data_IF_435409165163
#
_entry.id   IF_435409165163
#
_cell.length_a   1.000
_cell.length_b   1.000
_cell.length_c   1.000
_cell.angle_alpha   90.00
_cell.angle_beta   90.00
_cell.angle_gamma   90.00
#
_symmetry.space_group_name_H-M   'P 1'
#
loop_
_entity.id
_entity.type
_entity.pdbx_description
1 polymer ?
#
# COMPACT_ATOMS: atom_id res chain seq x y z
N UNK A 1 44.01 10.30 49.40
CA UNK A 1 43.18 9.88 48.53
C UNK A 1 42.97 10.79 47.20
N UNK A 2 43.24 10.51 45.98
CA UNK A 2 43.18 11.06 44.96
C UNK A 2 41.68 11.39 44.56
N UNK A 3 41.67 13.08 43.90
CA UNK A 3 40.16 13.37 43.74
C UNK A 3 39.67 12.46 42.66
N UNK A 4 38.51 12.33 43.25
CA UNK A 4 37.46 11.20 42.41
C UNK A 4 37.46 9.67 42.77
N UNK A 5 38.20 9.13 43.37
CA UNK A 5 38.13 7.52 44.56
C UNK A 5 37.29 7.75 45.27
N UNK A 6 36.39 6.44 45.16
CA UNK A 6 35.36 6.32 46.26
C UNK A 6 35.44 5.19 47.45
N UNK A 7 36.32 4.34 46.71
CA UNK A 7 37.43 3.72 47.77
C UNK A 7 38.81 3.44 47.63
N UNK A 8 39.70 2.85 48.08
CA UNK A 8 40.77 2.04 47.45
C UNK A 8 40.44 1.42 46.10
N UNK A 9 39.53 0.86 45.99
CA UNK A 9 39.51 0.23 44.29
C UNK A 9 38.94 0.35 43.76
N UNK A 10 37.55 1.48 43.67
CA UNK A 10 36.79 1.35 43.17
C UNK A 10 36.47 3.38 42.86
N UNK A 11 36.49 4.23 41.52
CA UNK A 11 36.70 5.35 41.22
C UNK A 11 35.60 5.72 40.85
N UNK A 12 35.09 6.97 40.54
CA UNK A 12 34.43 7.59 40.24
C UNK A 12 33.79 7.24 38.15
N UNK A 13 35.35 7.12 37.65
CA UNK A 13 35.13 6.57 36.29
C UNK A 13 34.59 5.33 36.26
N UNK A 14 35.18 4.49 36.57
CA UNK A 14 34.62 2.96 36.69
C UNK A 14 32.94 2.59 37.12
N UNK A 15 32.39 3.41 38.21
CA UNK A 15 31.36 3.57 38.39
C UNK A 15 30.36 4.06 37.16
N UNK A 16 31.11 4.94 36.77
CA UNK A 16 30.49 5.54 35.64
C UNK A 16 30.13 4.77 34.18
N UNK A 17 31.48 3.99 34.01
CA UNK A 17 31.62 3.62 32.77
C UNK A 17 30.37 2.03 33.25
N UNK A 18 30.59 1.27 34.29
CA UNK A 18 29.64 0.08 34.62
C UNK A 18 28.12 0.26 34.75
N UNK A 19 27.74 1.94 35.06
CA UNK A 19 26.37 2.32 34.52
C UNK A 19 26.09 2.56 33.52
N UNK A 20 26.83 2.97 32.53
CA UNK A 20 26.74 3.51 31.35
C UNK A 20 27.13 2.11 30.20
N UNK A 21 27.29 0.87 30.77
CA UNK A 21 26.99 -0.37 30.11
C UNK A 21 26.00 -0.89 30.50
N UNK A 22 25.62 -1.09 31.94
CA UNK A 22 24.01 -1.13 32.51
C UNK A 22 22.79 -0.85 31.72
N UNK A 23 22.86 0.52 31.56
CA UNK A 23 21.92 1.35 30.36
C UNK A 23 21.91 1.22 29.02
N UNK A 24 22.98 0.87 28.39
CA UNK A 24 23.04 0.59 27.17
C UNK A 24 22.85 -1.09 27.17
N UNK A 25 22.96 -1.71 27.59
CA UNK A 25 22.05 -3.39 27.62
C UNK A 25 20.81 -2.88 27.58
N UNK A 26 20.47 -2.26 28.83
CA UNK A 26 19.36 -2.30 28.88
C UNK A 26 18.33 -1.63 27.41
N UNK A 27 18.94 -0.65 27.30
CA UNK A 27 18.93 0.49 25.94
C UNK A 27 18.35 -0.65 24.89
N UNK A 28 19.53 -1.78 24.41
CA UNK A 28 19.60 -2.27 23.37
C UNK A 28 18.45 -3.65 23.40
N UNK A 29 18.53 -4.01 24.69
CA UNK A 29 17.32 -4.87 24.91
C UNK A 29 15.83 -4.29 24.92
N UNK A 30 15.31 -2.76 25.12
CA UNK A 30 14.16 -1.88 24.67
C UNK A 30 14.05 -1.89 23.85
N UNK A 31 14.95 -1.62 22.41
CA UNK A 31 14.93 -1.04 21.22
C UNK A 31 14.57 -2.80 20.40
N UNK A 32 15.27 -3.34 21.07
CA UNK A 32 15.13 -4.89 20.00
C UNK A 32 13.30 -5.65 20.36
N UNK A 33 12.95 -5.27 21.48
CA UNK A 33 11.70 -5.34 22.04
C UNK A 33 10.67 -4.27 21.33
N UNK A 34 11.16 -3.18 20.88
CA UNK A 34 10.08 -2.30 20.26
C UNK A 34 9.78 -2.66 18.75
N UNK A 35 10.97 -2.97 18.44
CA UNK A 35 11.61 -3.24 16.52
C UNK A 35 10.31 -4.55 16.41
N UNK A 36 9.88 -5.61 17.62
CA UNK A 36 8.87 -6.78 17.49
C UNK A 36 7.71 -6.61 17.38
N UNK A 37 6.92 -5.10 17.87
CA UNK A 37 6.00 -4.85 17.76
C UNK A 37 5.14 -5.03 16.06
N UNK A 38 6.29 -4.68 14.81
CA UNK A 38 5.86 -5.55 13.16
C UNK A 38 6.95 -6.62 12.93
N UNK A 39 5.86 -7.28 11.95
CA UNK A 39 6.35 -8.21 11.42
C UNK A 39 6.78 -9.57 12.36
N UNK A 40 6.27 -9.71 14.04
CA UNK A 40 6.08 -10.80 14.77
C UNK A 40 4.71 -11.35 15.19
N UNK A 41 4.65 -12.82 15.02
CA UNK A 41 5.54 -13.79 14.99
C UNK A 41 6.43 -14.41 13.50
N UNK A 42 7.64 -14.51 13.48
CA UNK A 42 8.10 -14.82 12.42
C UNK A 42 7.45 -16.33 11.74
N UNK A 43 6.82 -16.94 10.66
CA UNK A 43 6.26 -17.90 10.42
C UNK A 43 7.47 -18.59 8.96
N UNK A 44 8.13 -19.59 9.06
CA UNK A 44 8.38 -20.62 8.40
C UNK A 44 7.29 -21.14 7.49
N UNK A 45 7.84 -20.97 6.28
CA UNK A 45 6.39 -21.49 4.97
C UNK A 45 6.49 -22.82 4.90
N UNK A 46 7.96 -23.90 4.78
CA UNK A 46 7.91 -25.37 5.03
C UNK A 46 7.96 -26.10 6.09
N UNK A 47 7.60 -25.33 6.92
CA UNK A 47 7.91 -26.22 8.33
C UNK A 47 6.83 -25.92 9.16
N UNK A 48 6.45 -27.26 9.74
CA UNK A 48 5.01 -27.48 10.80
C UNK A 48 5.81 -27.17 12.12
N UNK A 49 6.82 -26.36 12.32
CA UNK A 49 7.22 -25.98 13.51
C UNK A 49 6.56 -24.83 13.97
N UNK A 50 5.92 -24.43 14.70
CA UNK A 50 5.45 -23.11 14.95
C UNK A 50 5.96 -21.68 14.54
N UNK A 51 5.17 -20.99 15.20
CA UNK A 51 5.95 -19.48 15.29
C UNK A 51 7.18 -19.19 15.79
N UNK A 52 7.72 -18.33 15.26
CA UNK A 52 9.85 -18.17 15.86
C UNK A 52 9.56 -16.79 16.69
N UNK A 53 9.36 -16.55 17.82
CA UNK A 53 9.26 -15.25 18.34
C UNK A 53 10.73 -14.92 19.18
N UNK A 54 11.77 -15.64 19.22
CA UNK A 54 13.22 -15.53 19.60
C UNK A 54 13.21 -14.03 20.50
N UNK A 55 14.16 -14.19 21.43
CA UNK A 55 14.15 -13.48 22.72
C UNK A 55 14.74 -12.02 21.95
N UNK A 56 14.50 -10.80 22.52
CA UNK A 56 13.42 -10.71 23.82
C UNK A 56 11.89 -10.67 23.41
N UNK A 57 10.92 -11.56 23.89
CA UNK A 57 9.72 -11.37 24.11
C UNK A 57 9.04 -10.13 23.00
N UNK A 58 7.94 -9.97 22.21
CA UNK A 58 7.39 -8.96 21.39
C UNK A 58 6.64 -8.29 22.83
N UNK A 59 6.75 -6.87 22.62
CA UNK A 59 5.91 -5.78 24.21
C UNK A 59 4.88 -6.04 24.02
N UNK A 60 3.97 -5.88 25.31
CA UNK A 60 2.65 -5.82 25.26
C UNK A 60 2.09 -4.94 24.31
N UNK A 61 0.63 -5.64 23.94
CA UNK A 61 0.13 -4.44 22.72
C UNK A 61 -0.28 -2.71 23.54
N UNK A 62 0.25 -1.98 22.41
CA UNK A 62 0.15 -0.56 23.29
C UNK A 62 -0.99 -0.13 22.14
N UNK A 63 -1.85 0.92 22.92
CA UNK A 63 -3.07 1.22 21.99
C UNK A 63 -2.81 3.03 22.13
N UNK A 64 -2.88 3.40 20.54
CA UNK A 64 -2.84 4.64 19.91
C UNK A 64 -4.11 5.29 19.93
N UNK A 65 -4.02 6.47 20.29
CA UNK A 65 -5.11 7.28 19.71
C UNK A 65 -5.03 8.19 18.31
N UNK A 66 -6.48 7.65 17.34
CA UNK A 66 -6.08 8.19 16.26
C UNK A 66 -6.96 9.15 15.66
N UNK A 67 -6.83 10.15 15.02
CA UNK A 67 -7.86 11.01 14.56
C UNK A 67 -9.20 10.36 14.78
N UNK A 68 -10.00 11.58 15.14
CA UNK A 68 -11.74 11.30 15.22
C UNK A 68 -11.87 10.56 16.40
N UNK A 69 -11.03 9.91 17.47
CA UNK A 69 -11.55 9.29 18.78
C UNK A 69 -11.10 7.93 18.45
N UNK A 70 -10.83 7.72 17.36
CA UNK A 70 -10.70 6.37 16.94
C UNK A 70 -9.62 5.72 17.92
N UNK A 71 -9.34 4.57 17.69
CA UNK A 71 -7.89 3.90 18.99
C UNK A 71 -7.70 2.50 18.27
N UNK A 72 -6.00 2.17 17.97
CA UNK A 72 -5.42 0.95 17.28
C UNK A 72 -4.35 0.82 18.47
N UNK A 73 -4.43 -0.87 18.10
CA UNK A 73 -3.61 -1.39 19.11
C UNK A 73 -2.38 -1.55 18.44
N UNK A 74 -1.00 -1.71 18.33
CA UNK A 74 0.11 -2.73 18.12
C UNK A 74 1.09 -3.53 19.07
N UNK A 75 1.50 -4.56 18.94
CA UNK A 75 1.27 -5.23 17.81
C UNK A 75 -0.26 -5.86 17.33
N UNK A 76 -0.81 -5.35 16.26
CA UNK A 76 -2.04 -6.06 15.51
C UNK A 76 -1.96 -6.90 14.50
N UNK A 77 -2.77 -8.25 14.98
CA UNK A 77 -3.17 -9.19 13.45
C UNK A 77 -3.63 -8.38 12.56
N UNK A 78 -3.08 -7.94 11.40
CA UNK A 78 -3.93 -7.89 10.71
C UNK A 78 -3.99 -9.11 9.90
N UNK A 79 -5.28 -9.19 9.25
CA UNK A 79 -5.86 -10.03 8.57
C UNK A 79 -5.63 -10.04 7.20
N UNK A 80 -5.21 -11.41 6.34
CA UNK A 80 -3.88 -10.80 5.33
C UNK A 80 -5.17 -11.03 4.14
N UNK A 81 -5.10 -10.90 3.26
CA UNK A 81 -5.71 -10.57 1.92
C UNK A 81 -5.83 -11.88 1.24
N UNK A 82 -6.64 -12.34 0.66
CA UNK A 82 -6.54 -14.14 0.36
C UNK A 82 -5.44 -14.35 -0.94
N UNK A 83 -5.06 -14.75 -0.70
CA UNK A 83 -4.22 -15.24 -2.12
C UNK A 83 -4.45 -16.54 -2.37
N UNK A 84 -3.82 -16.79 -3.84
CA UNK A 84 -4.12 -17.86 -4.75
C UNK A 84 -2.71 -18.26 -5.09
N UNK A 85 -1.77 -18.86 -4.28
CA UNK A 85 -0.60 -19.25 -4.62
C UNK A 85 -0.12 -20.73 -4.47
N UNK A 86 0.92 -21.36 -4.76
CA UNK A 86 1.28 -22.24 -4.34
C UNK A 86 3.07 -22.17 -3.87
N UNK A 87 3.34 -22.58 -2.57
CA UNK A 87 4.65 -23.06 -2.41
C UNK A 87 5.40 -23.90 -3.09
N UNK A 88 6.43 -23.27 -3.60
CA UNK A 88 7.54 -24.35 -4.03
C UNK A 88 8.38 -25.25 -2.66
N UNK A 89 8.56 -26.12 -2.89
CA UNK A 89 8.98 -27.11 -1.75
C UNK A 89 10.54 -26.72 -1.41
N UNK A 90 11.31 -25.32 -1.63
CA UNK A 90 12.57 -24.74 -1.79
C UNK A 90 11.85 -23.48 -0.34
N UNK A 91 13.26 -23.58 0.91
CA UNK A 91 13.61 -22.38 1.63
C UNK A 91 13.88 -21.19 0.75
N UNK A 92 12.88 -20.46 0.72
CA UNK A 92 13.19 -18.70 0.55
C UNK A 92 12.89 -18.78 -1.09
N UNK A 93 12.13 -19.95 -2.07
CA UNK A 93 11.57 -19.47 -2.77
C UNK A 93 10.30 -18.83 -3.06
N UNK A 94 9.91 -17.54 -4.10
CA UNK A 94 8.69 -16.83 -3.99
C UNK A 94 7.45 -18.26 -4.07
N UNK A 95 6.28 -17.47 -3.66
CA UNK A 95 4.46 -18.23 -4.24
C UNK A 95 5.00 -18.08 -5.83
N UNK A 96 4.24 -19.46 -6.29
CA UNK A 96 4.16 -19.02 -7.58
C UNK A 96 2.19 -18.96 -7.75
N UNK A 97 1.57 -17.80 -8.51
CA UNK A 97 0.00 -17.99 -9.10
C UNK A 97 -0.31 -19.43 -9.19
N UNK A 98 -1.53 -19.53 -8.25
CA UNK A 98 -2.33 -20.82 -8.88
C UNK A 98 -3.63 -20.24 -9.85
N UNK A 99 -3.78 -20.34 -10.95
CA UNK A 99 -4.59 -20.11 -11.57
C UNK A 99 -4.55 -18.64 -12.49
N UNK A 100 -5.46 -17.54 -12.93
CA UNK A 100 -4.75 -16.12 -12.80
C UNK A 100 -3.83 -15.36 -12.67
N UNK A 101 -2.67 -15.39 -12.40
CA UNK A 101 -1.73 -14.79 -11.72
C UNK A 101 -1.71 -13.19 -11.51
N UNK A 102 -2.69 -12.59 -12.50
CA UNK A 102 -2.97 -11.15 -12.29
C UNK A 102 -4.37 -10.98 -11.14
N UNK A 103 -4.83 -12.01 -10.70
CA UNK A 103 -5.73 -11.74 -9.87
C UNK A 103 -5.54 -13.00 -8.59
N UNK A 104 -3.89 -13.68 -8.67
CA UNK A 104 -3.93 -14.30 -7.69
C UNK A 104 -3.23 -13.86 -5.99
N UNK A 105 -3.46 -12.20 -6.22
CA UNK A 105 -3.39 -11.79 -4.76
C UNK A 105 -1.73 -11.65 -4.31
N UNK A 106 -0.56 -12.32 -5.26
CA UNK A 106 0.79 -12.29 -4.84
C UNK A 106 1.83 -11.67 -5.74
N UNK A 107 2.96 -11.36 -4.88
CA UNK A 107 3.64 -10.75 -5.58
C UNK A 107 3.92 -9.24 -5.71
N UNK A 108 3.83 -9.19 -6.87
CA UNK A 108 3.38 -7.14 -7.13
C UNK A 108 1.46 -7.11 -7.00
N UNK A 109 1.08 -7.74 -7.30
CA UNK A 109 -0.36 -7.90 -7.21
C UNK A 109 -0.85 -8.54 -5.70
N UNK A 110 0.09 -8.28 -4.97
CA UNK A 110 0.16 -8.30 -2.87
C UNK A 110 -0.59 -7.39 -2.83
N UNK A 111 -1.73 -6.98 -2.18
CA UNK A 111 -2.80 -5.80 -1.34
C UNK A 111 -2.67 -6.34 0.45
N UNK A 112 -2.76 -4.76 0.96
CA UNK A 112 -2.84 -4.85 2.19
C UNK A 112 -4.26 -5.08 2.86
N UNK A 113 -5.03 -5.77 3.75
CA UNK A 113 -6.09 -5.36 4.29
C UNK A 113 -6.39 -3.82 5.21
N UNK A 114 -6.26 -2.75 4.49
CA UNK A 114 -6.22 -1.65 4.97
C UNK A 114 -7.41 -1.60 5.55
N UNK A 115 -7.63 -0.30 6.04
CA UNK A 115 -9.15 0.69 6.67
C UNK A 115 -9.92 0.33 5.80
N UNK A 116 -11.17 -0.03 5.88
CA UNK A 116 -12.29 0.64 5.11
C UNK A 116 -12.91 1.67 4.97
N UNK A 117 -12.60 2.59 5.35
CA UNK A 117 -12.36 3.85 5.68
C UNK A 117 -12.10 4.93 4.09
N UNK A 118 -12.49 5.89 4.01
CA UNK A 118 -12.09 6.87 2.72
C UNK A 118 -11.17 7.71 3.84
N UNK A 119 -9.32 7.74 3.13
CA UNK A 119 -8.79 8.62 3.76
C UNK A 119 -9.02 10.00 3.51
N UNK A 120 -8.61 10.73 4.65
CA UNK A 120 -9.37 11.95 4.61
C UNK A 120 -8.13 13.18 4.87
N UNK A 121 -8.36 14.53 4.51
CA UNK A 121 -6.60 15.74 5.06
C UNK A 121 -7.01 15.95 6.80
N UNK A 122 -6.04 16.76 7.09
CA UNK A 122 -6.60 17.35 7.91
C UNK A 122 -7.68 17.87 8.46
N UNK A 123 -8.00 18.65 7.44
CA UNK A 123 -9.75 19.48 7.35
C UNK A 123 -10.76 18.37 7.36
N UNK A 124 -10.25 17.11 7.54
CA UNK A 124 -11.20 16.01 7.16
C UNK A 124 -12.58 15.86 6.04
N UNK A 125 -11.58 16.33 5.01
CA UNK A 125 -12.36 16.52 3.71
C UNK A 125 -11.47 15.11 2.93
N UNK A 126 -12.52 14.32 1.85
CA UNK A 126 -11.64 13.44 1.68
C UNK A 126 -10.46 13.75 1.06
N UNK A 127 -9.42 12.68 0.69
CA UNK A 127 -8.28 13.20 0.56
C UNK A 127 -8.05 12.61 -1.43
N UNK A 128 -9.09 11.46 -1.64
CA UNK A 128 -9.49 11.05 -3.12
C UNK A 128 -10.75 11.52 -3.66
N UNK A 129 -10.82 12.46 -4.50
CA UNK A 129 -12.58 12.55 -5.19
C UNK A 129 -12.20 12.57 -6.53
N UNK A 130 -13.39 12.51 -7.09
CA UNK A 130 -13.44 13.09 -8.59
C UNK A 130 -13.57 14.11 -8.58
N UNK A 131 -13.12 15.25 -9.85
CA UNK A 131 -12.70 16.21 -10.03
C UNK A 131 -14.23 17.25 -9.97
N UNK A 132 -15.78 16.51 -10.15
CA UNK A 132 -16.77 16.83 -10.77
C UNK A 132 -17.62 17.25 -8.96
N UNK A 133 -17.23 16.75 -8.25
CA UNK A 133 -17.24 17.01 -6.85
C UNK A 133 -16.13 17.85 -6.07
N UNK A 134 -15.21 18.53 -7.08
CA UNK A 134 -13.81 19.19 -6.65
C UNK A 134 -14.05 20.72 -6.96
N UNK A 135 -15.22 21.24 -7.10
CA UNK A 135 -15.97 22.93 -7.03
C UNK A 135 -14.03 23.91 -7.01
N UNK A 136 -13.38 23.85 -6.31
CA UNK A 136 -12.07 24.48 -6.44
C UNK A 136 -10.90 24.01 -7.07
N UNK A 137 -11.30 22.61 -7.91
CA UNK A 137 -10.22 22.12 -8.86
C UNK A 137 -10.92 22.41 -10.73
N UNK A 138 -9.78 22.59 -11.15
CA UNK A 138 -9.54 22.46 -12.67
C UNK A 138 -8.76 22.04 -13.23
N UNK A 139 -8.80 21.41 -14.66
CA UNK A 139 -7.92 21.45 -14.81
C UNK A 139 -6.67 22.51 -15.32
N UNK A 140 -5.66 22.49 -15.95
CA UNK A 140 -4.82 23.67 -15.98
C UNK A 140 -4.80 24.40 -17.27
N UNK A 141 -4.89 25.43 -17.18
CA UNK A 141 -4.82 26.52 -18.68
C UNK A 141 -3.81 25.41 -19.30
N UNK A 142 -4.09 25.54 -20.85
CA UNK A 142 -3.52 25.03 -21.63
C UNK A 142 -2.84 23.46 -21.65
N UNK A 143 -3.28 22.85 -20.74
CA UNK A 143 -3.06 20.82 -20.35
C UNK A 143 -5.00 20.61 -21.04
N UNK A 144 -4.46 19.25 -21.94
CA UNK A 144 -5.77 19.00 -22.02
C UNK A 144 -6.57 18.69 -21.15
N UNK A 145 -7.82 18.58 -21.78
CA UNK A 145 -9.04 17.54 -20.10
C UNK A 145 -9.27 16.86 -21.16
N UNK A 146 -8.71 15.51 -20.26
CA UNK A 146 -8.47 14.02 -20.45
C UNK A 146 -10.12 13.76 -20.37
N UNK A 147 -10.99 14.00 -20.01
CA UNK A 147 -12.41 13.71 -20.23
C UNK A 147 -13.09 13.77 -21.61
N UNK A 148 -13.85 12.81 -21.51
CA UNK A 148 -14.02 12.97 -23.34
C UNK A 148 -12.76 11.64 -24.33
N UNK A 149 -12.13 11.63 -23.58
CA UNK A 149 -10.76 11.15 -24.72
C UNK A 149 -10.85 9.80 -24.40
N UNK A 150 -10.95 8.96 -25.34
CA UNK A 150 -10.75 7.67 -25.59
C UNK A 150 -9.74 6.76 -24.87
N UNK A 151 -9.98 5.85 -24.24
CA UNK A 151 -9.31 4.80 -23.31
C UNK A 151 -8.91 3.48 -24.26
N UNK A 152 -7.69 3.35 -24.53
CA UNK A 152 -7.22 2.31 -25.37
C UNK A 152 -6.96 1.14 -24.52
N UNK A 153 -6.56 -0.02 -24.76
CA UNK A 153 -5.74 -1.42 -24.38
C UNK A 153 -3.97 -0.77 -24.64
N UNK A 154 -3.48 -1.95 -24.06
CA UNK A 154 -2.01 -2.12 -24.26
C UNK A 154 -1.53 -2.20 -26.16
N UNK A 155 -2.73 -2.79 -26.49
CA UNK A 155 -2.76 -3.00 -27.91
C UNK A 155 -3.79 -2.29 -29.08
N UNK A 156 -3.88 -1.28 -28.10
CA UNK A 156 -4.51 0.02 -29.13
C UNK A 156 -6.36 -0.19 -29.40
N UNK A 157 -6.64 -1.31 -28.88
CA UNK A 157 -7.91 -1.58 -28.68
C UNK A 157 -8.54 -0.60 -27.69
N UNK A 158 -10.20 -0.04 -28.05
CA UNK A 158 -10.89 0.91 -27.44
C UNK A 158 -11.60 0.34 -26.35
N UNK A 159 -11.25 0.53 -25.07
CA UNK A 159 -12.37 -0.52 -23.90
C UNK A 159 -12.96 0.73 -23.59
N UNK A 160 -12.98 1.96 -23.49
CA UNK A 160 -13.71 2.87 -22.80
C UNK A 160 -12.94 4.48 -22.99
N UNK A 161 -14.43 5.20 -22.47
CA UNK A 161 -13.92 6.59 -22.27
C UNK A 161 -13.81 7.27 -21.22
N UNK A 162 -12.95 8.22 -21.19
CA UNK A 162 -12.65 9.03 -19.56
C UNK A 162 -13.70 10.12 -19.75
N UNK A 163 -15.20 9.99 -18.26
CA UNK A 163 -15.78 10.55 -17.71
C UNK A 163 -15.62 11.42 -16.74
N UNK A 164 -14.38 11.09 -15.71
CA UNK A 164 -13.88 11.79 -15.13
C UNK A 164 -12.39 11.91 -14.52
N UNK A 165 -12.16 12.71 -13.87
CA UNK A 165 -10.73 12.14 -13.12
C UNK A 165 -10.89 12.35 -11.79
N UNK A 166 -9.84 11.32 -10.90
CA UNK A 166 -9.84 11.87 -9.52
C UNK A 166 -8.54 12.23 -8.97
N UNK A 167 -8.54 13.34 -7.83
CA UNK A 167 -7.65 14.47 -7.73
C UNK A 167 -7.03 13.90 -6.26
N UNK A 168 -6.00 13.62 -6.13
CA UNK A 168 -5.27 13.58 -4.50
C UNK A 168 -4.84 15.29 -4.02
N UNK A 169 -5.87 15.43 -2.97
CA UNK A 169 -6.12 17.00 -2.48
C UNK A 169 -4.75 17.76 -1.57
N UNK A 170 -4.35 16.44 -1.15
CA UNK A 170 -2.65 16.53 -0.46
C UNK A 170 -1.56 16.57 -1.41
N UNK A 171 -1.05 15.75 -2.38
CA UNK A 171 -0.16 16.39 -2.67
C UNK A 171 -0.49 16.64 -4.77
N UNK A 172 -1.85 17.46 -4.30
CA UNK A 172 -2.36 18.21 -5.75
C UNK A 172 -2.18 17.92 -7.12
N UNK A 173 -2.15 16.96 -7.19
CA UNK A 173 -2.09 15.99 -8.38
C UNK A 173 -3.57 14.96 -8.81
N UNK A 174 -3.55 14.81 -10.30
CA UNK A 174 -3.98 13.67 -10.50
C UNK A 174 -3.85 12.67 -10.64
N UNK A 175 -4.45 11.59 -9.88
CA UNK A 175 -4.30 10.48 -9.54
C UNK A 175 -4.82 9.36 -10.52
N UNK A 176 -6.26 9.51 -10.87
CA UNK A 176 -6.74 8.53 -11.50
C UNK A 176 -7.51 8.96 -13.18
N UNK A 177 -7.75 7.76 -13.84
CA UNK A 177 -9.01 8.16 -14.71
C UNK A 177 -10.01 7.51 -14.33
N UNK A 178 -11.02 8.02 -14.23
CA UNK A 178 -12.49 7.47 -14.43
C UNK A 178 -12.97 7.00 -15.78
N UNK A 179 -13.40 5.83 -15.85
CA UNK A 179 -13.25 5.37 -17.06
C UNK A 179 -15.00 4.52 -17.33
N UNK A 180 -15.73 5.13 -18.28
CA UNK A 180 -16.91 4.50 -18.65
C UNK A 180 -16.46 3.03 -19.51
N UNK A 181 -17.18 2.02 -19.11
CA UNK A 181 -16.08 1.07 -20.51
C UNK A 181 -17.41 0.50 -21.24
N UNK A 182 -16.68 0.11 -22.46
CA UNK A 182 -17.69 0.23 -23.62
C UNK A 182 -18.67 -1.25 -23.67
N UNK A 183 -18.07 -2.00 -22.93
CA UNK A 183 -18.84 -3.64 -22.93
C UNK A 183 -19.61 -3.12 -21.43
N UNK A 184 -20.50 -2.27 -21.56
CA UNK A 184 -21.19 -1.99 -20.16
C UNK A 184 -21.03 -2.07 -18.76
N UNK A 185 -19.68 -2.84 -18.63
CA UNK A 185 -19.33 -3.16 -17.56
C UNK A 185 -19.26 -1.77 -16.62
N UNK A 186 -19.96 -0.70 -16.85
CA UNK A 186 -19.99 0.64 -15.48
C UNK A 186 -18.43 1.22 -15.48
N UNK A 187 -18.37 1.92 -14.61
CA UNK A 187 -17.15 2.64 -14.58
C UNK A 187 -16.57 2.20 -13.67
N UNK A 188 -14.83 2.11 -13.93
CA UNK A 188 -13.79 1.78 -13.39
C UNK A 188 -12.46 2.86 -13.20
N UNK A 189 -11.70 3.02 -12.39
CA UNK A 189 -10.66 3.66 -11.89
C UNK A 189 -9.18 2.97 -12.97
N UNK A 190 -8.59 4.01 -13.75
CA UNK A 190 -7.30 3.45 -13.90
C UNK A 190 -6.51 4.14 -13.66
N UNK A 191 -4.86 4.20 -12.74
CA UNK A 191 -3.96 5.20 -12.36
C UNK A 191 -3.42 5.40 -13.65
N UNK A 192 -3.03 7.02 -13.62
CA UNK A 192 -2.48 7.98 -14.54
C UNK A 192 -1.04 6.77 -14.77
N UNK A 193 -0.53 6.37 -13.49
CA UNK A 193 0.84 6.16 -13.69
C UNK A 193 1.06 4.79 -14.65
N UNK A 194 -0.09 4.20 -14.88
CA UNK A 194 -0.60 2.93 -15.98
C UNK A 194 -0.57 3.59 -17.40
N UNK A 195 -0.64 4.82 -17.83
CA UNK A 195 -1.00 5.35 -19.01
C UNK A 195 -0.53 6.21 -19.75
N UNK A 196 -0.19 6.35 -21.37
CA UNK A 196 0.32 7.30 -21.83
C UNK A 196 -0.84 8.11 -22.81
N UNK A 197 -0.26 9.30 -22.71
CA UNK A 197 -1.85 10.43 -22.86
C UNK A 197 -1.12 10.88 -24.76
N UNK A 198 -1.65 10.56 -25.85
CA UNK A 198 -1.91 11.20 -26.87
C UNK A 198 -2.86 12.59 -26.85
N UNK A 199 -2.58 13.93 -26.90
CA UNK A 199 -3.07 14.39 -26.95
C UNK A 199 -3.54 14.90 -28.51
N UNK A 200 -2.91 14.89 -29.46
CA UNK A 200 -3.61 14.89 -30.91
C UNK A 200 -4.32 14.07 -31.35
N UNK A 201 -4.39 13.13 -30.63
CA UNK A 201 -5.30 11.71 -31.17
C UNK A 201 -6.61 11.77 -30.05
N UNK A 202 -6.61 12.56 -29.38
CA UNK A 202 -7.81 12.37 -27.83
C UNK A 202 -7.76 11.14 -27.24
N UNK A 203 -6.57 10.34 -27.39
CA UNK A 203 -6.54 8.81 -26.95
C UNK A 203 -5.89 8.90 -25.48
N UNK A 204 -6.06 7.85 -24.42
CA UNK A 204 -5.17 7.46 -23.22
C UNK A 204 -4.96 5.82 -23.67
N UNK A 205 -3.95 5.52 -23.43
CA UNK A 205 -3.51 4.24 -24.25
C UNK A 205 -2.94 3.75 -22.35
N UNK A 206 -3.76 2.37 -21.51
CA UNK A 206 -3.20 1.79 -20.49
C UNK A 206 -2.21 0.49 -21.25
N UNK A 207 -0.97 0.63 -20.31
CA UNK A 207 0.36 0.75 -21.07
C UNK A 207 0.22 -1.05 -20.64
N UNK A 208 -0.24 -1.25 -19.74
CA UNK A 208 -0.42 -3.15 -18.72
C UNK A 208 -1.44 -4.04 -19.48
N UNK A 209 -2.81 -3.64 -19.59
CA UNK A 209 -3.68 -4.49 -19.45
C UNK A 209 -4.33 -4.49 -20.84
N UNK A 210 -4.69 -5.84 -21.45
CA UNK A 210 -4.97 -6.19 -22.53
C UNK A 210 -6.68 -6.25 -22.50
N UNK A 211 -7.57 -5.81 -23.38
CA UNK A 211 -9.13 -5.66 -23.58
C UNK A 211 -9.91 -6.45 -22.49
N UNK A 212 -9.72 -7.43 -22.81
CA UNK A 212 -10.47 -8.77 -21.49
C UNK A 212 -9.96 -8.66 -19.96
N UNK A 213 -9.07 -8.06 -19.55
CA UNK A 213 -8.49 -7.85 -18.26
C UNK A 213 -8.78 -6.60 -17.58
N UNK A 214 -9.74 -5.45 -18.69
CA UNK A 214 -10.13 -4.48 -17.56
C UNK A 214 -11.40 -4.83 -17.42
N UNK A 215 -12.43 -5.90 -17.26
CA UNK A 215 -13.56 -6.14 -16.40
C UNK A 215 -12.92 -6.68 -15.06
N UNK A 216 -11.83 -7.07 -14.81
CA UNK A 216 -11.53 -7.65 -12.95
C UNK A 216 -10.79 -6.48 -12.47
N UNK A 217 -10.81 -5.59 -13.38
CA UNK A 217 -9.96 -3.98 -12.85
C UNK A 217 -11.18 -3.86 -11.28
N UNK A 218 -10.94 -3.39 -10.04
CA UNK A 218 -11.16 -3.53 -8.83
C UNK A 218 -12.46 -2.36 -9.15
N UNK A 219 -13.41 -2.40 -8.56
CA UNK A 219 -14.31 -1.41 -8.73
C UNK A 219 -14.39 -0.90 -7.00
N UNK A 220 -15.29 0.03 -7.07
CA UNK A 220 -15.32 1.38 -5.76
C UNK A 220 -16.60 0.85 -5.18
N UNK A 221 -16.64 0.45 -4.20
CA UNK A 221 -18.39 -0.04 -3.86
C UNK A 221 -19.25 1.22 -3.67
N UNK A 222 -18.63 2.67 -3.55
CA UNK A 222 -19.29 4.04 -4.06
C UNK A 222 -18.76 4.63 -4.75
N UNK A 223 -19.62 5.28 -5.44
CA UNK A 223 -19.19 6.12 -7.27
C UNK A 223 -17.70 7.09 -6.23
N UNK A 224 -18.18 8.27 -5.62
CA UNK A 224 -17.68 9.25 -5.00
C UNK A 224 -16.63 9.28 -4.17
N UNK A 225 -16.41 8.16 -3.14
CA UNK A 225 -15.41 7.98 -2.22
C UNK A 225 -14.36 6.37 -2.50
N UNK A 226 -13.69 6.49 -2.24
CA UNK A 226 -12.35 5.68 -2.17
C UNK A 226 -11.85 5.30 -1.12
N UNK A 227 -12.04 4.09 -0.33
CA UNK A 227 -11.38 3.31 0.93
C UNK A 227 -9.99 3.29 0.79
N UNK A 228 -9.18 3.84 1.73
CA UNK A 228 -7.89 3.23 1.73
C UNK A 228 -7.29 1.69 1.26
N UNK A 229 -8.43 0.52 1.40
CA UNK A 229 -8.23 -0.84 0.89
C UNK A 229 -8.34 -1.01 -0.17
N UNK A 230 -9.88 -0.42 -1.15
CA UNK A 230 -10.02 -0.11 -2.35
C UNK A 230 -8.36 0.67 -3.36
N UNK A 231 -8.06 1.84 -3.15
CA UNK A 231 -7.26 2.14 -3.33
C UNK A 231 -5.62 1.18 -3.00
N UNK A 232 -5.36 0.60 -2.27
CA UNK A 232 -4.60 -0.42 -2.07
C UNK A 232 -4.21 -1.75 -2.83
N UNK A 233 -6.09 -2.41 -3.17
CA UNK A 233 -6.43 -3.16 -4.22
C UNK A 233 -6.51 -3.01 -5.68
N UNK A 234 -6.57 -1.51 -5.68
CA UNK A 234 -6.46 -1.23 -7.11
C UNK A 234 -5.11 -0.95 -7.72
N UNK A 235 -4.36 -0.42 -6.92
CA UNK A 235 -2.93 -0.30 -7.41
C UNK A 235 -2.03 -1.46 -7.55
N UNK A 236 -2.64 -2.54 -6.64
CA UNK A 236 -1.62 -3.49 -6.81
C UNK A 236 -2.18 -4.66 -7.87
N UNK A 237 -3.44 -4.54 -8.08
CA UNK A 237 -4.09 -5.05 -9.79
C UNK A 237 -3.12 -4.49 -10.87
N UNK A 238 -3.08 -3.03 -10.74
CA UNK A 238 -1.96 -2.48 -12.02
C UNK A 238 -0.52 -2.84 -12.11
N UNK A 239 -0.15 -2.86 -10.68
CA UNK A 239 1.11 -3.28 -10.08
C UNK A 239 1.44 -4.96 -11.08
N UNK A 240 0.33 -5.56 -10.59
CA UNK A 240 0.26 -6.80 -10.75
C UNK A 240 0.48 -6.97 -12.36
N UNK A 241 -0.32 -6.41 -12.95
CA UNK A 241 -0.89 -6.81 -14.28
C UNK A 241 0.60 -6.25 -14.98
N UNK A 242 1.63 -4.99 -14.45
CA UNK A 242 2.84 -4.67 -15.33
C UNK A 242 3.81 -6.02 -15.32
N UNK A 243 3.56 -6.80 -14.25
CA UNK A 243 4.80 -7.81 -14.56
C UNK A 243 3.43 -9.46 -15.34
N UNK A 244 2.35 -9.77 -14.94
CA UNK A 244 1.68 -11.03 -15.02
C UNK A 244 0.59 -10.96 -16.47
N UNK A 245 0.58 -9.53 -17.04
CA UNK A 245 -0.22 -9.47 -18.41
C UNK A 245 0.76 -9.35 -19.18
N UNK A 246 1.09 -10.39 -19.79
CA UNK A 246 2.10 -10.70 -21.00
C UNK A 246 1.68 -9.69 -21.89
N UNK A 247 2.11 -8.48 -22.18
CA UNK A 247 1.53 -7.98 -23.35
C UNK A 247 1.63 -8.11 -24.69
N UNK A 248 2.65 -9.84 -24.63
CA UNK A 248 2.45 -10.06 -26.60
C UNK A 248 3.53 -9.60 -27.20
#
# INVERSE_FOLDING_TARGET
>A
MSPGTITSDIDVVQVALVAFFIFFVFLVVYLRREDKREGYPLVERTSRRGSIIGWPAPPPPKTYRLMEGRTAQMPHHYPQAPIEGVSIPRNGEPLVPAGDPLLAGIGAGAYALRSDLPMRTMDKKLLLMPLRNASDWTVSRGEADPRGMRMLAVNYQPVGTVIDIWVDRAAKILRYFEVSLNDGGGAILVPLFHCDINRSESEIRVLVLKPGQFRFVPRLALPDEMTAREEDRLNAFFAGATIYSDPG
#
